data_IF_760828715294
#
_entry.id   IF_760828715294
#
_cell.length_a   1.000
_cell.length_b   1.000
_cell.length_c   1.000
_cell.angle_alpha   90.00
_cell.angle_beta   90.00
_cell.angle_gamma   90.00
#
_symmetry.space_group_name_H-M   'P 1'
#
loop_
_entity.id
_entity.type
_entity.pdbx_description
1 polymer ?
#
# COMPACT_ATOMS: atom_id res chain seq x y z
N UNK A 1 -3.15 -1.83 -19.73
CA UNK A 1 -2.61 -0.43 -19.69
C UNK A 1 -3.54 1.14 -19.95
N UNK A 2 -2.91 2.01 -19.07
CA UNK A 2 -3.95 2.72 -19.15
C UNK A 2 -3.77 3.75 -20.29
N UNK A 3 -4.69 4.75 -20.49
CA UNK A 3 -4.95 5.34 -21.73
C UNK A 3 -4.31 6.81 -21.89
N UNK A 4 -3.34 6.56 -21.49
CA UNK A 4 -2.27 8.37 -21.16
C UNK A 4 -1.39 8.37 -21.47
N UNK A 5 -0.45 7.12 -21.67
CA UNK A 5 0.85 6.50 -22.15
C UNK A 5 2.02 7.49 -20.72
N UNK A 6 1.00 7.57 -19.57
CA UNK A 6 2.25 7.21 -18.63
C UNK A 6 1.64 5.75 -18.02
N UNK A 7 2.63 5.21 -17.89
CA UNK A 7 2.95 3.71 -16.92
C UNK A 7 3.13 3.96 -15.57
N UNK A 8 2.04 3.40 -14.50
CA UNK A 8 2.36 3.09 -13.34
C UNK A 8 2.71 2.01 -12.86
N UNK A 9 3.45 1.51 -12.51
CA UNK A 9 4.38 0.69 -11.81
C UNK A 9 4.08 0.40 -10.59
N UNK A 10 2.90 -0.55 -10.12
CA UNK A 10 2.47 -0.87 -8.54
C UNK A 10 4.04 -1.04 -7.79
N UNK A 11 4.43 -1.56 -8.05
CA UNK A 11 6.01 -2.17 -7.52
C UNK A 11 6.70 -1.29 -7.13
N UNK A 12 6.98 -0.30 -8.23
CA UNK A 12 7.98 1.10 -8.06
C UNK A 12 7.24 1.74 -6.24
N UNK A 13 5.92 1.82 -6.06
CA UNK A 13 5.22 2.47 -5.09
C UNK A 13 5.90 1.55 -3.90
N UNK A 14 5.32 0.48 -3.89
CA UNK A 14 5.50 -1.07 -2.84
C UNK A 14 7.01 -1.08 -2.42
N UNK A 15 8.17 -0.87 -3.49
CA UNK A 15 9.56 -0.18 -3.10
C UNK A 15 9.61 1.15 -2.44
N UNK A 16 8.75 2.19 -2.34
CA UNK A 16 8.73 3.16 -1.30
C UNK A 16 8.00 2.26 0.01
N UNK A 17 6.96 2.23 0.32
CA UNK A 17 6.32 1.78 1.43
C UNK A 17 7.55 0.55 2.21
N UNK A 18 7.83 -0.38 1.68
CA UNK A 18 8.87 -1.24 1.91
C UNK A 18 9.94 -0.35 2.95
N UNK A 19 9.96 0.62 2.91
CA UNK A 19 11.14 1.85 3.58
C UNK A 19 10.86 2.27 4.34
N UNK A 20 9.42 2.19 4.86
CA UNK A 20 8.50 2.55 6.32
C UNK A 20 8.31 1.48 7.31
N UNK A 21 9.33 1.96 8.31
CA UNK A 21 9.40 0.99 9.33
C UNK A 21 8.05 0.25 9.70
N UNK A 22 7.04 1.52 9.53
CA UNK A 22 5.61 0.67 10.43
C UNK A 22 5.19 -0.38 9.47
N UNK A 23 4.94 -0.45 8.02
CA UNK A 23 5.20 -1.33 6.98
C UNK A 23 6.03 -2.61 7.32
N UNK A 24 5.11 -3.58 7.66
CA UNK A 24 5.99 -4.96 7.43
C UNK A 24 5.50 -5.74 6.09
N UNK A 25 4.62 -5.78 5.48
CA UNK A 25 4.37 -5.92 3.72
C UNK A 25 3.30 -4.80 3.65
N UNK A 26 3.71 -4.92 2.22
CA UNK A 26 2.71 -3.83 1.25
C UNK A 26 2.55 -4.32 -0.56
N UNK A 27 0.83 -4.18 -0.66
CA UNK A 27 0.51 -4.01 -2.22
C UNK A 27 -0.15 -2.98 -2.70
N UNK A 28 0.01 -2.82 -3.50
CA UNK A 28 -0.44 -2.00 -4.11
C UNK A 28 -1.28 -2.40 -5.56
N UNK A 29 -2.11 -1.76 -5.79
CA UNK A 29 -3.47 -2.25 -6.87
C UNK A 29 -3.72 -1.00 -7.33
N UNK A 30 -3.90 -1.17 -8.69
CA UNK A 30 -4.79 -0.12 -9.37
C UNK A 30 -6.36 -0.49 -9.67
N UNK A 31 -7.04 0.24 -8.97
CA UNK A 31 -8.07 0.04 -8.86
C UNK A 31 -9.29 1.26 -10.10
N UNK A 32 -10.06 0.15 -10.90
CA UNK A 32 -10.92 0.48 -11.76
C UNK A 32 -12.31 1.64 -11.21
N UNK A 33 -12.42 2.42 -11.77
CA UNK A 33 -13.87 2.79 -11.42
C UNK A 33 -14.89 2.35 -12.55
N UNK A 34 -16.26 2.53 -12.66
CA UNK A 34 -17.15 2.16 -13.28
C UNK A 34 -17.23 2.32 -14.55
N UNK A 35 -16.14 3.20 -14.85
CA UNK A 35 -15.66 3.85 -16.32
C UNK A 35 -14.63 2.80 -16.72
N UNK A 36 -14.41 2.14 -16.06
CA UNK A 36 -12.95 1.26 -16.89
C UNK A 36 -11.32 1.76 -16.46
N UNK A 37 -11.53 3.13 -15.67
CA UNK A 37 -10.48 3.94 -16.06
C UNK A 37 -10.05 3.73 -14.59
N UNK A 38 -8.51 3.57 -14.55
CA UNK A 38 -7.93 3.44 -12.82
C UNK A 38 -7.88 5.37 -12.27
N UNK A 39 -8.80 4.61 -11.01
CA UNK A 39 -9.34 6.37 -10.42
C UNK A 39 -8.53 6.40 -8.99
N UNK A 40 -7.31 5.43 -9.19
CA UNK A 40 -6.01 5.72 -8.41
C UNK A 40 -5.44 4.36 -7.77
N UNK A 41 -4.33 4.44 -7.54
CA UNK A 41 -3.62 3.32 -6.41
C UNK A 41 -4.30 3.38 -5.21
N UNK A 42 -4.76 1.70 -5.04
CA UNK A 42 -4.63 1.40 -3.50
C UNK A 42 -3.88 0.88 -2.87
N UNK A 43 -3.06 1.00 -1.96
CA UNK A 43 -2.25 0.54 -1.11
C UNK A 43 -2.68 -0.50 -0.25
N UNK A 44 -3.16 -2.17 -0.07
CA UNK A 44 -3.11 -2.79 1.00
C UNK A 44 -1.67 -3.29 1.91
N UNK A 45 -1.77 -3.06 3.16
CA UNK A 45 -0.49 -3.01 4.32
C UNK A 45 -0.84 -3.89 5.10
N UNK A 46 -0.48 -4.61 5.05
CA UNK A 46 -0.04 -5.52 7.13
C UNK A 46 1.13 -4.56 7.67
N UNK A 47 0.92 -4.04 8.95
CA UNK A 47 1.65 -3.16 10.04
C UNK A 47 2.33 -3.85 10.09
N UNK A 48 3.81 -3.98 10.67
CA UNK A 48 4.48 -4.21 11.40
C UNK A 48 4.49 -3.37 12.75
N UNK A 49 3.45 -5.11 13.57
CA UNK A 49 3.08 -4.86 14.91
C UNK A 49 4.23 -4.50 16.31
N UNK A 50 4.78 -5.13 16.11
CA UNK A 50 6.45 -5.45 17.19
C UNK A 50 6.88 -3.85 17.17
N UNK A 51 7.15 -3.65 15.73
CA UNK A 51 7.88 -2.15 15.62
C UNK A 51 6.78 -0.97 16.06
N UNK A 52 5.53 -0.88 15.47
CA UNK A 52 4.69 0.08 16.10
C UNK A 52 4.30 -0.12 17.78
N UNK A 53 4.51 -1.23 18.81
CA UNK A 53 3.94 -1.15 20.07
C UNK A 53 5.65 -0.73 20.26
N UNK A 54 6.34 -1.26 19.96
CA UNK A 54 8.19 -0.19 20.71
C UNK A 54 8.24 1.10 20.10
N UNK A 55 6.91 1.75 19.64
CA UNK A 55 7.19 3.30 19.55
C UNK A 55 5.68 3.51 20.19
N UNK A 56 5.09 2.78 21.45
CA UNK A 56 4.25 3.01 21.97
C UNK A 56 2.69 3.00 21.23
N UNK A 57 2.86 2.89 19.76
CA UNK A 57 1.47 2.95 19.09
C UNK A 57 0.68 0.96 19.59
N UNK A 58 -0.14 1.03 20.17
CA UNK A 58 -0.79 -0.27 20.71
C UNK A 58 -1.98 -0.35 20.06
N UNK A 59 -2.75 0.61 19.79
CA UNK A 59 -4.10 0.97 19.52
C UNK A 59 -4.58 0.94 17.57
N UNK A 60 -5.21 0.17 17.45
CA UNK A 60 -5.31 -0.21 15.87
C UNK A 60 -5.75 1.07 15.15
N UNK A 61 -6.18 1.83 15.72
CA UNK A 61 -6.73 3.06 14.96
C UNK A 61 -5.06 4.20 14.92
N UNK A 62 -4.72 4.18 16.26
CA UNK A 62 -3.62 4.99 16.22
C UNK A 62 -2.31 4.45 14.73
N UNK A 63 -2.24 2.92 14.75
CA UNK A 63 -1.04 2.55 13.87
C UNK A 63 -2.13 2.97 12.33
N UNK A 64 -3.42 2.86 12.23
CA UNK A 64 -4.12 3.19 10.61
C UNK A 64 -3.43 4.68 10.48
N UNK A 65 -4.01 5.21 11.90
CA UNK A 65 -3.42 6.71 11.81
C UNK A 65 -1.59 7.08 11.19
N UNK A 66 -1.04 6.36 12.27
CA UNK A 66 0.93 6.77 11.71
C UNK A 66 0.53 6.17 10.54
N UNK A 67 -0.01 4.80 9.77
CA UNK A 67 0.56 4.60 8.20
C UNK A 67 0.09 5.28 7.52
N UNK A 68 -1.05 5.50 7.47
CA UNK A 68 -1.82 7.24 6.76
C UNK A 68 -1.09 7.94 6.89
N UNK A 69 -0.17 8.58 7.69
CA UNK A 69 0.37 9.79 7.59
C UNK A 69 1.47 9.57 6.72
N UNK A 70 2.47 8.58 6.95
CA UNK A 70 3.36 7.91 6.16
C UNK A 70 3.35 8.02 4.52
N UNK A 71 1.72 7.25 4.28
CA UNK A 71 1.74 7.51 2.63
C UNK A 71 1.55 8.77 2.42
N UNK A 72 0.56 9.55 3.28
CA UNK A 72 0.49 11.21 2.85
C UNK A 72 1.54 11.75 2.54
N UNK A 73 3.04 11.85 3.21
CA UNK A 73 4.12 12.69 3.27
C UNK A 73 4.91 11.54 1.98
N UNK A 74 4.77 10.48 1.77
CA UNK A 74 5.02 10.17 0.20
C UNK A 74 4.32 10.35 -0.86
N UNK A 75 2.81 10.63 -0.91
CA UNK A 75 2.00 10.74 -1.60
C UNK A 75 2.69 12.68 -2.31
N UNK A 76 2.90 13.07 -1.52
CA UNK A 76 3.33 14.60 -1.63
C UNK A 76 4.61 14.78 -2.29
N UNK A 77 5.42 13.61 -2.60
CA UNK A 77 6.41 13.55 -3.31
C UNK A 77 6.49 12.94 -4.61
N UNK A 78 4.89 12.45 -4.89
CA UNK A 78 4.97 11.18 -6.65
C UNK A 78 4.04 12.04 -6.81
N UNK A 79 4.61 12.44 -8.20
CA UNK A 79 3.45 12.95 -9.29
C UNK A 79 1.99 12.25 -8.85
N UNK A 80 0.92 13.29 -9.04
CA UNK A 80 -0.39 13.43 -9.57
C UNK A 80 -1.41 11.75 -9.30
N UNK A 81 -0.59 11.58 -10.57
CA UNK A 81 -1.05 9.71 -10.98
C UNK A 81 -0.49 8.74 -10.54
N UNK A 82 0.64 8.97 -9.85
CA UNK A 82 1.33 8.26 -9.05
C UNK A 82 0.63 7.87 -7.11
N UNK A 83 -0.32 8.72 -7.13
CA UNK A 83 -0.55 9.04 -5.81
C UNK A 83 -1.47 7.92 -5.10
N UNK A 84 -1.42 7.31 -4.45
CA UNK A 84 -2.02 6.30 -3.63
C UNK A 84 -3.45 7.18 -3.17
N UNK A 85 -4.83 6.29 -3.67
CA UNK A 85 -5.93 6.96 -3.00
C UNK A 85 -6.88 6.87 -2.13
N UNK A 86 -6.19 5.44 -1.84
CA UNK A 86 -6.49 4.33 -0.80
C UNK A 86 -5.84 3.39 -0.21
N UNK A 87 -5.67 3.45 1.26
CA UNK A 87 -5.19 2.46 1.69
C UNK A 87 -6.43 1.89 3.07
N UNK A 88 -5.94 0.55 2.70
CA UNK A 88 -6.23 -0.70 3.47
C UNK A 88 -5.41 -1.20 4.63
N UNK A 89 -6.01 -1.19 5.74
CA UNK A 89 -5.07 -2.09 6.74
C UNK A 89 -5.27 -3.32 7.01
N UNK A 90 -4.76 -4.76 7.13
CA UNK A 90 -5.02 -5.99 7.17
C UNK A 90 -4.07 -6.02 8.67
N UNK A 91 -4.74 -7.23 9.52
CA UNK A 91 -4.39 -7.69 10.38
C UNK A 91 -3.80 -8.99 10.23
N UNK A 92 -3.67 -9.70 9.48
CA UNK A 92 -3.29 -10.86 9.18
C UNK A 92 -2.08 -10.92 7.30
N UNK A 93 -1.27 -11.21 7.70
CA UNK A 93 0.51 -11.29 6.51
C UNK A 93 -0.59 -11.76 5.01
N UNK A 94 0.35 -11.65 4.10
CA UNK A 94 -0.38 -11.82 2.55
C UNK A 94 -0.18 -13.06 2.65
N UNK A 95 -0.59 -14.13 1.78
CA UNK A 95 -0.58 -15.61 0.98
C UNK A 95 0.98 -15.32 0.31
N UNK A 96 1.46 -16.02 0.73
CA UNK A 96 3.01 -16.28 0.02
C UNK A 96 2.90 -17.53 -0.99
N UNK A 97 3.88 -17.76 -1.95
CA UNK A 97 3.59 -18.38 -2.93
C UNK A 97 4.73 -19.37 -2.25
N UNK A 98 5.04 -20.55 -2.61
CA UNK A 98 6.43 -21.58 -2.04
C UNK A 98 7.35 -21.10 -2.30
N UNK A 99 7.55 -20.00 -2.77
CA UNK A 99 8.72 -19.21 -3.39
C UNK A 99 8.87 -17.75 -2.55
N UNK A 100 8.19 -17.93 -1.40
CA UNK A 100 7.56 -16.53 -1.27
C UNK A 100 7.45 -15.45 -1.32
N UNK A 101 7.00 -15.35 -2.50
CA UNK A 101 6.27 -14.36 -3.27
C UNK A 101 4.99 -14.08 -2.98
N UNK A 102 4.69 -12.30 -2.97
CA UNK A 102 2.86 -12.42 -2.27
C UNK A 102 2.06 -12.94 -3.65
N UNK A 103 0.81 -13.94 -3.38
CA UNK A 103 0.30 -14.09 -4.16
C UNK A 103 -1.07 -12.90 -5.05
N UNK A 104 -0.48 -12.25 -5.73
CA UNK A 104 -1.56 -11.08 -6.35
C UNK A 104 -2.70 -11.44 -6.42
N UNK A 105 -2.70 -12.72 -7.35
CA UNK A 105 -4.42 -13.42 -7.89
C UNK A 105 -5.00 -13.42 -6.79
N UNK A 106 -5.22 -12.97 -5.37
CA UNK A 106 -6.25 -13.61 -4.48
C UNK A 106 -6.63 -12.34 -3.61
N UNK A 107 -5.97 -11.11 -4.01
CA UNK A 107 -6.16 -10.15 -3.78
C UNK A 107 -7.03 -9.39 -4.78
N UNK A 108 -8.41 -9.61 -4.41
CA UNK A 108 -9.82 -8.58 -4.83
C UNK A 108 -10.25 -7.90 -4.39
#
# INVERSE_FOLDING_TARGET
MLNNGKNVFPEEIEDHLDRIDLIAESVVVGRVDANGEVSGLTAIIFPHFEYAASKGITEYNALAAAVKKEIFDLNKKLPSYKQIRNVELRKTEFEKTTSRKIKRYKIH
#
